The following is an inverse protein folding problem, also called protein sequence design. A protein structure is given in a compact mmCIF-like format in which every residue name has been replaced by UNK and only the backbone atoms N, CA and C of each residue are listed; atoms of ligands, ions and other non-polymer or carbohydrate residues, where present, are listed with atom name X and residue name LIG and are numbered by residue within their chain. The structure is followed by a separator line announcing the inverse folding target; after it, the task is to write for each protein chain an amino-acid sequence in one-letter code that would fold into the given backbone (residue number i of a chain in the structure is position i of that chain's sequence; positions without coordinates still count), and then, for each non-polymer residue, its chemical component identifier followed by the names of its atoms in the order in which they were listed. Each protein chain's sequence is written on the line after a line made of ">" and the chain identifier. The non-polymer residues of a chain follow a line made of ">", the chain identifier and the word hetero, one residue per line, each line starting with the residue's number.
data_IF_058483234103
#
_entry.id   IF_058483234103
#
_cell.length_a   1.000
_cell.length_b   1.000
_cell.length_c   1.000
_cell.angle_alpha   90.00
_cell.angle_beta   90.00
_cell.angle_gamma   90.00
#
_symmetry.space_group_name_H-M   'P 1'
#
loop_
_entity.id
_entity.type
_entity.pdbx_description
1 polymer ?
#
# COMPACT_ATOMS: atom_id res chain seq x y z
N UNK A 1 2.37 7.73 13.81
CA UNK A 1 1.73 7.55 12.89
C UNK A 1 0.72 7.29 12.85
N UNK A 2 -0.29 7.63 12.04
CA UNK A 2 -1.98 7.23 11.82
C UNK A 2 -2.07 5.95 11.65
N UNK A 3 -2.60 4.64 12.41
CA UNK A 3 -3.40 3.66 11.84
C UNK A 3 -4.51 3.62 11.19
N UNK A 4 -4.74 3.08 10.43
CA UNK A 4 -5.84 2.64 9.39
C UNK A 4 -6.22 1.12 9.94
N UNK A 5 -7.85 1.27 10.59
CA UNK A 5 -8.40 -0.46 10.16
C UNK A 5 -8.71 -0.50 8.64
N UNK A 6 -8.61 -1.98 8.44
CA UNK A 6 -8.77 -2.20 7.72
C UNK A 6 -9.79 -1.74 6.41
N UNK A 7 -11.21 -1.30 7.21
CA UNK A 7 -11.77 -0.85 6.82
C UNK A 7 -12.07 0.49 6.49
N UNK A 8 -11.48 1.45 7.14
CA UNK A 8 -10.65 2.72 6.64
C UNK A 8 -9.99 2.69 5.02
N UNK A 9 -8.68 1.93 5.64
CA UNK A 9 -8.11 1.62 4.58
C UNK A 9 -8.35 1.61 2.91
N UNK A 10 -9.71 0.43 3.29
CA UNK A 10 -10.45 0.02 1.95
C UNK A 10 -10.96 1.33 1.66
N UNK A 11 -11.45 1.90 1.86
CA UNK A 11 -12.48 2.80 1.92
C UNK A 11 -11.26 4.13 1.20
N UNK A 12 -10.20 4.45 2.02
CA UNK A 12 -8.99 5.27 1.25
C UNK A 12 -8.84 4.75 -0.09
N UNK A 13 -8.03 3.96 -0.05
CA UNK A 13 -7.88 2.95 -1.51
C UNK A 13 -8.97 3.28 -2.71
N UNK A 14 -10.13 2.92 -2.18
CA UNK A 14 -11.40 2.88 -3.11
C UNK A 14 -11.69 4.54 -3.92
N UNK A 15 -11.31 5.70 -2.56
CA UNK A 15 -11.30 7.22 -3.08
C UNK A 15 -10.34 7.04 -4.14
N UNK A 16 -8.69 6.97 -3.55
CA UNK A 16 -7.99 7.08 -4.74
C UNK A 16 -7.90 6.74 -5.57
N UNK A 17 -8.63 5.58 -5.82
CA UNK A 17 -8.81 4.99 -7.35
C UNK A 17 -10.06 5.35 -8.15
N UNK A 18 -10.81 6.35 -7.10
CA UNK A 18 -12.09 6.82 -8.11
C UNK A 18 -13.20 5.19 -8.20
N UNK A 19 -12.97 4.81 -7.59
CA UNK A 19 -14.20 3.34 -7.00
C UNK A 19 -15.43 3.57 -6.15
N UNK A 20 -16.62 3.47 -7.07
CA UNK A 20 -17.34 3.74 -6.26
C UNK A 20 -18.30 2.06 -5.77
N UNK A 21 -19.27 1.97 -5.21
CA UNK A 21 -20.13 1.15 -4.94
C UNK A 21 -19.25 -0.13 -4.04
N UNK A 22 -19.57 -1.21 -3.20
CA UNK A 22 -19.33 -2.40 -2.90
C UNK A 22 -18.89 -3.69 -3.11
N UNK A 23 -19.17 -3.97 -4.70
CA UNK A 23 -19.38 -5.30 -4.84
C UNK A 23 -17.88 -5.77 -5.09
N UNK A 24 -16.87 -4.68 -5.46
CA UNK A 24 -15.44 -5.13 -5.72
C UNK A 24 -14.61 -4.91 -4.33
N UNK A 25 -15.38 -4.92 -3.43
CA UNK A 25 -14.73 -4.63 -2.47
C UNK A 25 -13.36 -5.82 -1.38
N UNK A 26 -14.11 -6.85 -1.44
CA UNK A 26 -13.64 -8.24 -1.27
C UNK A 26 -12.85 -8.78 -2.33
N UNK A 27 -12.24 -8.19 -4.06
CA UNK A 27 -11.16 -8.24 -4.53
C UNK A 27 -10.19 -7.33 -4.09
N UNK A 28 -10.68 -6.17 -4.05
CA UNK A 28 -9.94 -5.12 -3.76
C UNK A 28 -9.11 -5.37 -2.26
N UNK A 29 -10.21 -5.85 -1.08
CA UNK A 29 -9.23 -6.00 0.36
C UNK A 29 -8.12 -7.26 -0.02
N UNK A 30 -8.58 -8.44 -0.93
CA UNK A 30 -7.15 -9.31 -1.00
C UNK A 30 -6.00 -8.47 -2.22
N UNK A 31 -6.72 -7.40 -2.87
CA UNK A 31 -5.28 -6.56 -3.27
C UNK A 31 -4.43 -5.87 -2.30
N UNK A 32 -5.15 -5.54 -1.63
CA UNK A 32 -4.43 -4.07 -0.53
C UNK A 32 -3.57 -5.13 0.38
N UNK A 33 -3.71 -6.29 1.06
CA UNK A 33 -3.39 -7.27 1.48
C UNK A 33 -1.78 -7.77 0.81
N UNK A 34 -2.17 -7.99 -0.36
CA UNK A 34 -1.10 -8.52 -1.06
C UNK A 34 -0.10 -7.40 -1.41
N UNK A 35 -0.46 -6.00 -1.40
CA UNK A 35 0.49 -5.09 -1.47
C UNK A 35 0.78 -4.80 -0.33
N UNK A 36 0.47 -4.88 0.82
CA UNK A 36 0.88 -4.32 2.23
C UNK A 36 1.83 -5.90 2.57
N UNK A 37 1.88 -7.17 2.23
CA UNK A 37 2.83 -8.01 2.40
C UNK A 37 3.74 -7.74 1.44
N UNK A 38 3.49 -6.92 0.31
CA UNK A 38 4.99 -6.76 -0.77
C UNK A 38 5.93 -5.65 0.45
N UNK A 39 5.29 -4.98 0.60
CA UNK A 39 5.96 -3.94 1.34
C UNK A 39 6.63 -4.17 2.34
N UNK A 40 6.30 -5.24 3.63
CA UNK A 40 6.95 -5.53 4.53
C UNK A 40 7.97 -6.51 4.37
N UNK A 41 7.83 -7.43 2.95
CA UNK A 41 8.98 -8.72 2.69
C UNK A 41 9.53 -7.76 1.87
N UNK A 42 9.86 -6.30 1.73
CA UNK A 42 10.42 -5.17 1.03
C UNK A 42 11.16 -4.67 2.16
N UNK A 43 11.05 -4.34 3.55
CA UNK A 43 11.58 -3.93 4.41
C UNK A 43 10.73 -2.79 5.09
N UNK A 44 9.82 -2.17 4.66
CA UNK A 44 8.60 -1.61 5.45
C UNK A 44 8.32 -1.78 6.55
N UNK A 45 8.14 -1.56 7.88
CA UNK A 45 7.29 -1.50 8.99
C UNK A 45 5.65 -2.03 9.00
N UNK A 46 5.17 -2.58 9.55
CA UNK A 46 3.94 -3.35 9.29
C UNK A 46 3.05 -1.68 9.80
N UNK A 47 3.58 -1.08 10.77
CA UNK A 47 3.35 -0.41 11.33
C UNK A 47 2.67 1.32 9.92
N UNK A 48 4.00 1.27 9.46
CA UNK A 48 3.99 2.50 8.84
C UNK A 48 3.28 2.05 7.38
N UNK A 49 3.12 0.56 6.92
CA UNK A 49 2.56 -0.53 6.27
C UNK A 49 1.21 -0.07 6.02
N UNK A 50 0.52 -0.12 6.97
CA UNK A 50 -0.92 0.11 7.09
C UNK A 50 -1.06 1.42 7.92
N UNK A 51 -0.19 2.63 7.86
CA UNK A 51 -0.93 3.85 7.93
C UNK A 51 -1.84 4.66 6.78
N UNK A 52 -1.97 5.93 7.17
CA UNK A 52 -2.16 6.68 6.27
C UNK A 52 -1.28 6.92 5.10
N UNK A 53 0.33 6.93 5.55
CA UNK A 53 1.28 7.36 4.58
C UNK A 53 1.12 6.27 4.01
N UNK A 54 1.35 5.34 3.84
CA UNK A 54 1.11 3.96 2.95
C UNK A 54 0.28 3.93 1.90
N UNK A 55 -1.22 5.21 1.77
CA UNK A 55 -2.34 4.78 1.29
C UNK A 55 -2.00 5.36 -0.69
N UNK A 56 -1.68 6.18 -0.46
CA UNK A 56 -0.68 6.61 -1.65
C UNK A 56 -0.02 5.25 -2.70
N UNK A 57 1.06 4.77 -2.20
CA UNK A 57 1.77 3.70 -2.57
C UNK A 57 1.15 2.44 -2.65
N UNK A 58 0.10 1.97 -1.85
CA UNK A 58 -1.07 0.60 -1.61
C UNK A 58 -2.05 1.14 -2.88
N UNK A 59 -2.37 1.97 -3.07
CA UNK A 59 -3.10 2.25 -4.02
C UNK A 59 -2.78 2.25 -5.45
N UNK A 60 -1.62 2.61 -5.65
CA UNK A 60 -1.14 2.52 -6.94
C UNK A 60 -0.58 1.12 -7.09
N UNK A 61 -0.19 0.11 -6.02
CA UNK A 61 0.22 -1.37 -6.15
C UNK A 61 -0.98 -1.78 -6.60
N UNK A 62 -2.29 -1.61 -6.14
CA UNK A 62 -3.38 -1.81 -6.33
C UNK A 62 -4.16 -1.73 -7.90
N UNK A 63 -3.81 -0.68 -8.74
CA UNK A 63 -3.84 -0.30 -9.78
C UNK A 63 -3.06 -1.18 -10.66
N UNK A 64 -1.76 -1.73 -10.38
CA UNK A 64 -1.08 -2.63 -10.96
C UNK A 64 -1.43 -3.44 -10.93
N UNK A 65 -1.88 -4.45 -10.15
CA UNK A 65 -2.31 -5.44 -9.59
C UNK A 65 -3.73 -5.57 -10.31
N UNK A 66 -4.24 -4.95 -10.58
CA UNK A 66 -6.07 -4.65 -11.50
C UNK A 66 -5.72 -4.76 -12.64
N UNK A 67 -4.36 -3.95 -13.52
CA UNK A 67 -4.45 -3.94 -14.52
C UNK A 67 -3.92 -4.73 -15.22
N UNK A 68 -3.07 -5.92 -14.52
CA UNK A 68 -2.24 -7.01 -15.22
C UNK A 68 -2.84 -8.32 -14.92
N UNK A 69 -2.94 -8.70 -16.24
CA UNK A 69 -4.33 -10.09 -16.15
C UNK A 69 -3.24 -11.31 -16.24
N UNK A 70 -1.88 -11.19 -16.53
CA UNK A 70 -1.08 -12.44 -17.03
C UNK A 70 0.38 -12.05 -16.72
N UNK A 71 0.96 -13.44 -16.31
CA UNK A 71 2.31 -13.06 -16.23
C UNK A 71 2.58 -12.50 -14.87
N UNK A 72 3.78 -12.46 -14.62
CA UNK A 72 4.52 -11.88 -13.41
C UNK A 72 3.93 -9.93 -13.28
N UNK A 73 3.36 -9.85 -11.93
CA UNK A 73 3.19 -8.22 -11.88
C UNK A 73 4.78 -7.31 -11.95
N UNK A 74 4.57 -5.98 -12.67
CA UNK A 74 5.68 -5.66 -12.65
C UNK A 74 5.04 -3.78 -11.84
N UNK A 75 5.28 -3.80 -11.15
CA UNK A 75 5.13 -2.48 -10.77
C UNK A 75 5.41 -1.69 -11.08
N UNK A 76 4.84 0.15 -10.89
CA UNK A 76 5.27 1.25 -11.55
C UNK A 76 6.40 1.65 -10.63
N UNK A 77 7.09 2.57 -11.25
CA UNK A 77 8.11 3.07 -10.80
C UNK A 77 7.78 4.10 -9.41
N UNK A 78 6.73 4.23 -9.57
CA UNK A 78 6.18 5.45 -8.74
C UNK A 78 6.28 4.35 -7.38
N UNK A 79 5.43 3.31 -7.69
CA UNK A 79 5.69 2.41 -6.67
C UNK A 79 6.61 1.69 -5.79
N UNK A 80 7.90 1.92 -6.60
CA UNK A 80 9.08 0.98 -6.30
C UNK A 80 9.52 2.57 -5.19
N UNK A 81 9.54 3.83 -5.67
CA UNK A 81 10.19 4.72 -5.33
C UNK A 81 9.20 5.13 -3.96
N UNK A 82 8.43 4.88 -3.95
CA UNK A 82 7.13 5.19 -2.77
C UNK A 82 7.93 4.08 -1.70
N UNK A 83 7.90 2.74 -2.17
CA UNK A 83 8.41 1.78 -1.02
C UNK A 83 9.57 1.99 -0.20
N UNK A 84 10.34 2.45 -1.14
CA UNK A 84 11.87 2.82 -0.51
C UNK A 84 11.49 4.02 0.69
N UNK A 85 10.71 4.61 0.28
CA UNK A 85 10.86 5.89 0.85
C UNK A 85 9.83 5.43 2.18
N UNK A 86 9.43 4.25 2.17
CA UNK A 86 8.62 4.36 3.11
C UNK A 86 9.06 2.99 4.06
N UNK A 87 10.01 2.24 3.47
CA UNK A 87 10.78 1.66 4.44
C UNK A 87 12.39 2.56 5.46
N UNK A 88 12.58 3.38 4.36
CA UNK A 88 13.61 4.52 5.05
C UNK A 88 12.52 5.26 6.32
N UNK A 89 11.37 5.73 5.88
CA UNK A 89 11.02 6.60 7.30
C UNK A 89 10.42 5.34 8.47
N UNK A 90 10.70 4.54 8.38
CA UNK A 90 10.70 3.75 9.69
C UNK A 90 11.65 3.51 10.22
N UNK A 91 13.24 3.67 9.63
CA UNK A 91 14.10 3.21 10.17
C UNK A 91 14.59 4.90 10.72
N UNK A 92 14.02 6.11 9.93
CA UNK A 92 14.60 7.42 10.00
C UNK A 92 13.92 7.51 11.88
N UNK A 93 12.44 6.56 11.67
CA UNK A 93 11.71 7.09 12.96
C UNK A 93 12.67 6.56 14.70
N UNK A 94 13.18 5.53 14.09
CA UNK A 94 13.85 4.53 15.10
C UNK A 94 15.59 5.18 15.43
N UNK A 95 16.19 5.54 14.58
CA UNK A 95 17.42 6.34 14.54
C UNK A 95 17.53 7.56 15.32
N UNK A 96 18.25 7.25 16.47
CA UNK A 96 18.52 8.57 17.49
C UNK A 96 18.91 9.19 16.92
N UNK A 97 18.20 10.77 17.40
CA UNK A 97 18.78 12.09 16.60
C UNK A 97 20.14 12.29 17.98
N UNK A 98 21.29 12.53 16.96
CA UNK A 98 22.52 12.95 17.24
C UNK A 98 22.48 14.27 17.23
#
# INVERSE_FOLDING_TARGET
>A
MAQLTAAERLAKVKTALGITGDYQDETLSIYIDEVIAELIAAGVKREVAESAAAVGCIACGVNDLWNYSSGGVKHSEYFNRRMVQLSLQGVTENVPTE
#
